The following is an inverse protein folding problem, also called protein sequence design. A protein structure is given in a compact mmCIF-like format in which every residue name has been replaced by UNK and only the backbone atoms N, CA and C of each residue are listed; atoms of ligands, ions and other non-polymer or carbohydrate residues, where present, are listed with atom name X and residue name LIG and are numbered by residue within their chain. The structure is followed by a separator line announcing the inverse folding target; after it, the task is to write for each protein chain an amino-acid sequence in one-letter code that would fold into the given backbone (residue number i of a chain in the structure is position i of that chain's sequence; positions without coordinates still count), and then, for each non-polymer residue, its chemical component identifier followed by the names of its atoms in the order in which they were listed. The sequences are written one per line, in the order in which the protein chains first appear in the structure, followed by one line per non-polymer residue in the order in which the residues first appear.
data_IF_747357630844
#
_entry.id   IF_747357630844
#
_cell.length_a   1.000
_cell.length_b   1.000
_cell.length_c   1.000
_cell.angle_alpha   90.00
_cell.angle_beta   90.00
_cell.angle_gamma   90.00
#
_symmetry.space_group_name_H-M   'P 1'
#
loop_
_entity.id
_entity.type
_entity.pdbx_description
1 polymer ?
#
# COMPACT_ATOMS: atom_id res chain seq x y z
N UNK A 1 -28.21 4.72 11.66
CA UNK A 1 -27.47 4.99 11.45
C UNK A 1 -26.53 5.72 10.55
N UNK A 2 -26.60 7.12 10.50
CA UNK A 2 -26.86 7.93 9.10
C UNK A 2 -25.86 7.03 7.87
N UNK A 3 -24.51 7.24 8.13
CA UNK A 3 -23.53 6.43 7.34
C UNK A 3 -24.07 4.96 6.50
N UNK A 4 -24.77 4.02 7.11
CA UNK A 4 -24.89 2.51 6.84
C UNK A 4 -26.15 2.94 5.87
N UNK A 5 -27.11 3.53 6.45
CA UNK A 5 -28.40 3.77 5.47
C UNK A 5 -28.35 4.19 4.48
N UNK A 6 -26.79 5.66 4.20
CA UNK A 6 -26.05 6.13 3.45
C UNK A 6 -25.95 5.18 2.60
N UNK A 7 -25.16 3.91 2.58
CA UNK A 7 -24.58 3.24 2.12
C UNK A 7 -25.39 2.29 1.24
N UNK A 8 -26.10 1.66 2.19
CA UNK A 8 -27.13 0.85 1.58
C UNK A 8 -27.75 0.89 0.27
N UNK A 9 -28.40 2.24 0.48
CA UNK A 9 -29.27 3.22 -0.75
C UNK A 9 -28.48 3.44 -2.08
N UNK A 10 -26.97 3.51 -1.71
CA UNK A 10 -25.94 3.80 -2.91
C UNK A 10 -25.60 2.21 -3.46
N UNK A 11 -25.30 1.23 -2.91
CA UNK A 11 -25.22 -0.40 -3.17
C UNK A 11 -27.17 -0.68 -3.98
N UNK A 12 -27.97 -0.47 -3.09
CA UNK A 12 -28.99 -0.86 -4.53
C UNK A 12 -29.44 -0.05 -5.39
N UNK A 13 -28.43 1.27 -5.75
CA UNK A 13 -28.65 1.55 -7.29
C UNK A 13 -28.01 0.89 -8.57
N UNK A 14 -26.67 0.41 -7.98
CA UNK A 14 -25.75 -0.44 -8.88
C UNK A 14 -26.34 -1.66 -9.10
N UNK A 15 -26.99 -1.29 -10.23
CA UNK A 15 -27.40 -2.03 -11.55
C UNK A 15 -26.05 -3.22 -12.26
N UNK A 16 -25.08 -2.64 -12.66
CA UNK A 16 -23.68 -3.07 -13.21
C UNK A 16 -23.10 -4.02 -12.09
N UNK A 17 -23.04 -5.53 -11.99
CA UNK A 17 -22.48 -6.16 -11.81
C UNK A 17 -21.04 -6.20 -11.60
N UNK A 18 -20.49 -6.11 -12.79
CA UNK A 18 -19.43 -5.43 -12.48
C UNK A 18 -18.70 -4.57 -11.72
N UNK A 19 -19.28 -3.34 -11.55
CA UNK A 19 -19.04 -2.41 -10.89
C UNK A 19 -19.24 -2.35 -9.21
N UNK A 20 -19.98 -3.45 -9.11
CA UNK A 20 -20.64 -3.45 -7.70
C UNK A 20 -19.41 -4.77 -7.22
N UNK A 21 -18.83 -5.57 -7.89
CA UNK A 21 -18.24 -6.48 -7.55
C UNK A 21 -16.63 -5.14 -6.84
N UNK A 22 -16.37 -4.17 -8.26
CA UNK A 22 -15.45 -3.73 -7.59
C UNK A 22 -15.51 -2.51 -6.42
N UNK A 23 -16.30 -2.40 -6.07
CA UNK A 23 -17.10 -1.75 -4.39
C UNK A 23 -17.01 -2.49 -3.58
N UNK A 24 -17.03 -3.87 -4.09
CA UNK A 24 -17.24 -5.34 -2.76
C UNK A 24 -15.69 -5.69 -2.18
N UNK A 25 -14.87 -5.64 -3.48
CA UNK A 25 -13.34 -5.77 -3.49
C UNK A 25 -12.56 -4.84 -2.40
N UNK A 26 -12.96 -3.41 -2.87
CA UNK A 26 -12.67 -2.50 -2.45
C UNK A 26 -12.98 -1.98 -0.51
N UNK A 27 -13.89 -2.20 -0.53
CA UNK A 27 -14.32 -2.38 1.14
C UNK A 27 -13.94 -3.94 1.47
N UNK A 28 -14.23 -4.50 1.17
CA UNK A 28 -13.32 -6.11 1.56
C UNK A 28 -11.62 -5.79 2.07
N UNK A 29 -11.18 -4.91 0.94
CA UNK A 29 -9.47 -4.68 0.98
C UNK A 29 -9.56 -3.39 2.15
N UNK A 30 -10.37 -2.45 2.49
CA UNK A 30 -10.26 -1.77 3.49
C UNK A 30 -10.88 -2.52 4.90
N UNK A 31 -11.50 -3.29 5.18
CA UNK A 31 -12.20 -3.92 6.18
C UNK A 31 -10.58 -4.76 6.49
N UNK A 32 -10.52 -5.81 5.68
CA UNK A 32 -8.48 -6.48 5.78
C UNK A 32 -7.37 -6.30 5.49
N UNK A 33 -7.62 -4.58 5.20
CA UNK A 33 -6.41 -3.84 5.51
C UNK A 33 -6.02 -3.62 7.45
N UNK A 34 -5.37 -4.99 7.82
CA UNK A 34 -4.95 -4.92 9.37
C UNK A 34 -3.84 -3.72 9.03
N UNK A 35 -3.88 -2.99 10.01
CA UNK A 35 -2.98 -1.90 10.25
C UNK A 35 -1.60 -2.40 10.74
N UNK A 36 -0.30 -2.19 9.79
CA UNK A 36 0.66 -2.93 10.13
C UNK A 36 1.20 -4.47 9.65
N UNK A 37 -0.11 -4.55 8.72
CA UNK A 37 0.34 -5.81 8.15
C UNK A 37 1.48 -6.36 7.49
N UNK A 38 1.88 -5.13 6.87
CA UNK A 38 3.42 -5.35 5.94
C UNK A 38 4.41 -5.54 7.40
N UNK A 39 4.68 -4.66 8.39
CA UNK A 39 5.55 -4.51 9.21
C UNK A 39 5.26 -6.15 10.38
N UNK A 40 3.96 -6.33 10.66
CA UNK A 40 3.60 -7.82 11.11
C UNK A 40 3.64 -8.78 10.38
N UNK A 41 4.25 -8.77 9.16
CA UNK A 41 4.92 -9.43 8.13
C UNK A 41 6.37 -10.28 7.76
N UNK A 42 6.81 -9.28 8.76
CA UNK A 42 8.20 -9.35 8.74
C UNK A 42 9.07 -10.38 9.88
N UNK A 43 10.29 -11.01 9.97
CA UNK A 43 10.80 -11.75 10.80
C UNK A 43 11.68 -10.19 11.48
N UNK A 44 12.01 -10.71 12.93
CA UNK A 44 12.66 -9.99 13.94
C UNK A 44 13.81 -9.66 13.14
N UNK A 45 14.65 -10.39 12.49
CA UNK A 45 15.50 -10.07 11.84
C UNK A 45 15.49 -9.34 10.55
N UNK A 46 14.07 -9.24 9.92
CA UNK A 46 13.89 -8.56 8.56
C UNK A 46 13.73 -6.82 9.31
N UNK A 47 12.72 -6.44 10.65
CA UNK A 47 12.19 -5.61 11.18
C UNK A 47 13.56 -4.87 11.80
N UNK A 48 14.54 -5.95 12.27
CA UNK A 48 15.73 -5.08 12.81
C UNK A 48 16.69 -4.38 11.37
N UNK A 49 17.06 -5.43 10.39
CA UNK A 49 17.25 -4.84 8.99
C UNK A 49 16.67 -3.68 8.55
N UNK A 50 15.33 -2.90 8.74
CA UNK A 50 14.40 -2.17 7.98
C UNK A 50 14.73 -1.08 8.86
N UNK A 51 14.35 -1.11 10.44
CA UNK A 51 14.93 -0.06 11.47
C UNK A 51 15.91 0.50 11.20
N UNK A 52 17.23 -0.56 11.04
CA UNK A 52 18.75 -0.01 10.56
C UNK A 52 19.00 0.90 9.23
N UNK A 53 18.51 -0.01 8.18
CA UNK A 53 18.06 1.08 7.34
C UNK A 53 17.57 2.61 7.12
N UNK A 54 16.77 2.75 8.39
CA UNK A 54 16.10 3.70 7.93
C UNK A 54 16.36 4.58 8.63
N UNK A 55 17.59 4.17 9.70
CA UNK A 55 18.71 5.14 10.56
C UNK A 55 19.99 5.54 9.77
N UNK A 56 20.04 4.68 9.15
CA UNK A 56 21.18 4.86 8.55
C UNK A 56 20.76 5.78 6.77
N UNK A 57 19.54 5.71 6.51
CA UNK A 57 19.21 6.82 5.66
C UNK A 57 19.01 8.25 6.14
N UNK A 58 19.27 8.59 7.21
CA UNK A 58 19.12 9.64 7.63
C UNK A 58 20.75 10.23 7.78
N UNK A 59 21.69 9.69 7.40
CA UNK A 59 23.48 10.40 6.64
C UNK A 59 23.08 10.82 5.74
N UNK A 60 23.32 11.83 4.99
CA UNK A 60 23.75 11.72 3.73
C UNK A 60 24.86 11.07 2.68
N UNK A 61 25.41 10.51 3.45
CA UNK A 61 26.99 9.78 2.81
C UNK A 61 26.69 8.63 2.54
N UNK A 62 25.14 7.72 3.38
CA UNK A 62 25.01 6.46 2.40
C UNK A 62 23.91 6.53 1.65
N UNK A 63 23.12 7.73 0.93
CA UNK A 63 22.37 8.00 -0.24
C UNK A 63 23.05 8.34 -1.30
N UNK A 64 22.47 7.99 -2.32
CA UNK A 64 23.04 7.94 -3.63
C UNK A 64 22.31 8.62 -3.97
N UNK A 65 22.45 9.61 -5.57
CA UNK A 65 21.78 10.44 -6.39
C UNK A 65 20.47 10.11 -7.03
N UNK A 66 19.59 10.64 -7.27
CA UNK A 66 18.32 10.46 -8.18
C UNK A 66 18.80 9.63 -9.61
N UNK A 67 20.22 10.62 -10.49
CA UNK A 67 20.16 10.14 -11.53
C UNK A 67 20.62 8.91 -11.49
N UNK A 68 21.36 8.86 -10.08
CA UNK A 68 22.48 7.23 -10.26
C UNK A 68 21.03 6.07 -9.71
N UNK A 69 20.18 5.93 -9.06
CA UNK A 69 18.83 5.24 -8.95
C UNK A 69 18.52 4.92 -10.04
N UNK A 70 17.79 6.13 -11.20
CA UNK A 70 17.21 6.00 -12.04
C UNK A 70 17.97 4.66 -13.18
N UNK A 71 19.10 5.78 -12.98
CA UNK A 71 20.50 4.79 -14.31
C UNK A 71 20.47 3.29 -13.91
N UNK A 72 20.47 3.11 -12.56
CA UNK A 72 20.90 1.71 -12.12
C UNK A 72 19.44 0.69 -12.57
N UNK A 73 18.23 1.20 -12.54
CA UNK A 73 17.24 0.53 -12.47
C UNK A 73 16.04 0.80 -13.80
N UNK A 74 17.22 1.38 -14.87
CA UNK A 74 16.48 1.61 -15.93
C UNK A 74 15.47 0.81 -16.59
N UNK A 75 16.28 -0.37 -16.73
CA UNK A 75 15.94 -1.95 -17.42
C UNK A 75 14.28 -2.11 -17.11
N UNK A 76 13.77 -1.85 -15.75
CA UNK A 76 12.34 -1.34 -15.02
C UNK A 76 11.69 -0.79 -15.09
N UNK A 77 11.98 0.55 -15.22
CA UNK A 77 11.45 1.84 -15.81
C UNK A 77 10.89 2.40 -17.17
N UNK A 78 11.68 1.97 -18.00
CA UNK A 78 11.17 2.08 -19.71
C UNK A 78 9.58 0.96 -19.75
N UNK A 79 8.93 1.87 -20.16
CA UNK A 79 7.52 1.12 -20.74
C UNK A 79 7.20 0.36 -22.07
#
# INVERSE_FOLDING_TARGET
MKTKEAFHKLIDKIEDEGLLNDYYNLISKLNNSQEGALWNSLTLEQKEELMLSYEESKDPINLISHEEVVGRFSKWLEK
#
